data_IF_578342949011
#
_entry.id   IF_578342949011
#
_cell.length_a   1.000
_cell.length_b   1.000
_cell.length_c   1.000
_cell.angle_alpha   90.00
_cell.angle_beta   90.00
_cell.angle_gamma   90.00
#
_symmetry.space_group_name_H-M   'P 1'
#
loop_
_entity.id
_entity.type
_entity.pdbx_description
1 polymer ?
#
# COMPACT_ATOMS: atom_id res chain seq x y z
N UNK A 1 13.75 -63.70 24.19
CA UNK A 1 13.40 -62.70 22.42
C UNK A 1 12.29 -62.42 22.35
N UNK A 2 11.93 -61.17 21.98
CA UNK A 2 10.86 -60.46 22.65
C UNK A 2 10.13 -60.51 21.39
N UNK A 3 8.82 -61.38 20.38
CA UNK A 3 8.02 -61.64 19.31
C UNK A 3 6.86 -60.60 19.62
N UNK A 4 6.56 -59.67 18.88
CA UNK A 4 5.46 -59.31 18.16
C UNK A 4 4.01 -59.76 19.11
N UNK A 5 3.05 -58.43 19.17
CA UNK A 5 1.60 -58.24 19.40
C UNK A 5 1.22 -56.35 19.07
N UNK A 6 1.16 -56.31 18.46
CA UNK A 6 0.20 -55.06 18.14
C UNK A 6 -0.73 -54.66 19.75
N UNK A 7 -1.14 -52.94 19.58
CA UNK A 7 -1.92 -52.34 19.34
C UNK A 7 -1.77 -51.10 18.87
N UNK A 8 -1.80 -50.83 17.33
CA UNK A 8 -1.93 -49.74 16.68
C UNK A 8 -2.91 -48.69 17.41
N UNK A 9 -1.46 -47.71 18.23
CA UNK A 9 -1.91 -46.19 18.48
C UNK A 9 -2.41 -45.48 17.16
N UNK A 10 -3.14 -44.99 16.51
CA UNK A 10 -2.95 -44.37 15.54
C UNK A 10 -2.76 -42.76 15.64
N UNK A 11 -1.72 -42.15 15.58
CA UNK A 11 -1.30 -41.02 16.14
C UNK A 11 -1.40 -40.50 14.66
N UNK A 12 -2.67 -40.14 14.08
CA UNK A 12 -2.76 -39.46 13.85
C UNK A 12 -1.94 -37.89 13.42
N UNK A 13 -0.82 -38.08 12.63
CA UNK A 13 -0.56 -36.69 12.58
C UNK A 13 -1.17 -36.30 11.67
N UNK A 14 -1.73 -35.08 11.41
CA UNK A 14 -1.96 -33.58 10.96
C UNK A 14 -1.15 -33.03 10.34
N UNK A 15 -0.82 -33.43 9.30
CA UNK A 15 0.47 -32.61 8.46
C UNK A 15 -0.80 -31.31 8.03
N UNK A 16 -0.58 -30.22 9.19
CA UNK A 16 -0.56 -29.13 8.03
C UNK A 16 0.02 -28.64 7.19
N UNK A 17 -0.48 -28.57 5.26
CA UNK A 17 -0.04 -28.11 4.41
C UNK A 17 -0.32 -26.45 4.82
N UNK A 18 0.91 -25.96 4.95
CA UNK A 18 1.51 -24.28 4.74
C UNK A 18 1.12 -24.20 3.24
N UNK A 19 -0.04 -23.28 2.96
CA UNK A 19 0.19 -23.09 1.83
C UNK A 19 1.04 -22.24 1.75
N UNK A 20 2.11 -22.17 0.64
CA UNK A 20 2.84 -21.01 -0.14
C UNK A 20 2.60 -19.40 0.26
N UNK A 21 2.85 -18.58 0.93
CA UNK A 21 2.75 -17.12 0.50
C UNK A 21 3.29 -16.97 -0.28
N UNK A 22 2.22 -16.30 -1.31
CA UNK A 22 2.78 -15.50 -2.67
C UNK A 22 3.03 -14.39 -2.39
N UNK A 23 4.08 -13.59 -2.17
CA UNK A 23 4.55 -12.24 -2.13
C UNK A 23 4.12 -11.37 -3.28
N UNK A 24 2.77 -10.68 -2.41
CA UNK A 24 2.08 -9.75 -3.45
C UNK A 24 3.01 -8.99 -3.60
N UNK A 25 3.41 -8.03 -5.12
CA UNK A 25 4.21 -6.95 -5.01
C UNK A 25 3.66 -5.89 -4.42
N UNK A 26 4.48 -4.69 -3.58
CA UNK A 26 4.06 -3.32 -3.07
C UNK A 26 3.54 -2.87 -3.78
N UNK A 27 2.45 -2.21 -2.64
CA UNK A 27 1.57 -0.87 -3.44
C UNK A 27 2.83 0.44 -3.73
N UNK A 28 2.69 0.69 -4.74
CA UNK A 28 3.97 2.04 -4.81
C UNK A 28 3.05 3.09 -5.36
N UNK A 29 3.04 4.64 -5.05
CA UNK A 29 2.88 5.60 -5.21
C UNK A 29 4.52 6.50 -5.62
N UNK A 30 4.10 6.94 -6.93
CA UNK A 30 5.40 7.74 -7.59
C UNK A 30 4.53 9.15 -7.91
N UNK A 31 5.20 10.15 -8.22
CA UNK A 31 5.20 11.26 -9.05
C UNK A 31 6.23 11.54 -10.28
N UNK A 32 5.88 11.76 -11.73
CA UNK A 32 6.99 12.51 -11.95
C UNK A 32 7.14 14.06 -12.14
N UNK A 33 6.16 14.42 -11.17
CA UNK A 33 6.76 15.73 -11.15
C UNK A 33 7.58 16.16 -9.54
N UNK A 34 7.19 15.32 -8.59
CA UNK A 34 7.85 15.69 -7.51
C UNK A 34 8.78 14.41 -6.86
N UNK A 35 9.63 14.46 -6.78
CA UNK A 35 11.05 13.53 -5.84
C UNK A 35 11.00 13.57 -4.78
N UNK A 36 11.26 11.81 -4.36
CA UNK A 36 11.16 12.23 -2.67
C UNK A 36 12.10 13.03 -1.98
N UNK A 37 11.72 13.67 -0.87
CA UNK A 37 12.51 14.42 -0.47
C UNK A 37 13.20 15.64 -1.10
N UNK A 38 12.94 16.13 -2.22
CA UNK A 38 13.64 16.89 -3.05
C UNK A 38 12.39 17.88 -2.79
N UNK A 39 12.76 19.09 -3.20
CA UNK A 39 12.41 20.91 -3.48
C UNK A 39 10.72 20.57 -4.10
N UNK A 40 9.54 21.15 -3.51
CA UNK A 40 8.80 21.06 -3.95
C UNK A 40 8.47 22.23 -5.17
N UNK A 41 8.18 22.32 -6.38
CA UNK A 41 8.40 23.01 -7.43
C UNK A 41 7.03 24.80 -7.12
N UNK A 42 7.73 26.14 -7.38
CA UNK A 42 6.57 27.12 -6.79
C UNK A 42 5.02 26.71 -7.82
N UNK A 43 5.05 25.86 -8.64
CA UNK A 43 3.60 25.47 -9.32
C UNK A 43 2.72 24.46 -8.74
N UNK A 44 3.19 23.70 -7.46
CA UNK A 44 2.52 22.78 -6.62
C UNK A 44 1.97 23.61 -5.24
N UNK A 45 2.95 24.69 -4.98
CA UNK A 45 2.92 25.78 -4.31
C UNK A 45 1.03 25.98 -4.15
N UNK A 46 0.71 26.88 -2.80
CA UNK A 46 -0.30 27.07 -2.63
C UNK A 46 -0.42 28.58 -2.97
N UNK A 47 -1.29 29.37 -3.90
CA UNK A 47 -1.77 30.49 -4.11
C UNK A 47 -2.71 31.27 -2.85
N UNK A 48 -2.75 31.55 -1.81
CA UNK A 48 -2.99 32.06 -0.47
C UNK A 48 -2.39 32.13 0.44
N UNK A 49 -3.23 32.86 1.50
CA UNK A 49 -2.22 33.11 3.17
C UNK A 49 -0.66 33.06 3.03
N UNK A 50 -0.28 34.03 2.16
CA UNK A 50 0.87 34.66 1.72
C UNK A 50 1.82 34.00 0.65
N UNK A 51 1.47 32.53 0.36
CA UNK A 51 2.42 32.11 -0.83
C UNK A 51 1.56 32.46 -1.71
N UNK A 52 2.81 32.32 -2.78
CA UNK A 52 2.49 33.31 -4.54
C UNK A 52 2.59 31.97 -5.71
N UNK A 53 1.88 30.33 -4.94
CA UNK A 53 2.54 29.25 -5.91
C UNK A 53 1.26 29.03 -7.11
N UNK A 54 1.26 28.23 -7.78
CA UNK A 54 0.12 28.12 -8.62
C UNK A 54 -1.42 27.43 -8.34
N UNK A 55 -0.64 26.94 -7.17
CA UNK A 55 -1.86 25.80 -6.70
C UNK A 55 -2.49 24.68 -7.22
N UNK A 56 -1.63 24.30 -8.28
CA UNK A 56 -1.59 23.00 -9.25
C UNK A 56 -1.54 21.85 -8.42
N UNK A 57 -2.40 20.92 -8.54
CA UNK A 57 -1.69 19.37 -8.02
C UNK A 57 -0.67 18.77 -8.82
N UNK A 58 0.06 17.86 -8.18
CA UNK A 58 0.83 17.00 -9.18
C UNK A 58 0.34 16.24 -9.79
N UNK A 59 0.70 15.49 -10.63
CA UNK A 59 0.13 13.95 -11.53
C UNK A 59 0.98 13.24 -9.99
N UNK A 60 0.22 11.96 -9.93
CA UNK A 60 0.50 10.92 -9.18
C UNK A 60 -0.10 9.39 -9.39
N UNK A 61 1.02 8.81 -9.80
CA UNK A 61 0.89 7.65 -10.29
C UNK A 61 1.40 6.30 -9.22
N UNK A 62 -0.07 5.39 -9.14
CA UNK A 62 -0.05 4.60 -8.72
C UNK A 62 0.38 3.08 -9.16
N UNK A 63 1.07 2.16 -8.69
CA UNK A 63 0.97 0.79 -9.34
C UNK A 63 0.67 -0.30 -8.06
N UNK A 64 0.37 -1.52 -8.73
CA UNK A 64 0.25 -3.17 -8.04
C UNK A 64 -0.88 -2.42 -6.47
N UNK A 65 -1.94 -1.74 -7.43
CA UNK A 65 -2.83 -2.06 -6.02
C UNK A 65 -3.47 -3.26 -5.28
N UNK A 66 -3.84 -3.50 -4.38
CA UNK A 66 -4.01 -4.79 -3.96
C UNK A 66 -5.28 -5.57 -4.49
N UNK A 67 -5.88 -6.80 -4.66
CA UNK A 67 -6.58 -7.34 -5.11
C UNK A 67 -8.20 -6.96 -4.52
N UNK A 68 -9.27 -6.73 -5.27
CA UNK A 68 -10.35 -6.31 -4.29
C UNK A 68 -10.37 -4.71 -4.22
N UNK A 69 -9.20 -4.00 -3.82
CA UNK A 69 -9.59 -2.45 -3.71
C UNK A 69 -10.92 -1.70 -4.97
N UNK A 70 -11.43 -0.74 -4.00
CA UNK A 70 -12.61 -0.46 -5.14
C UNK A 70 -12.13 1.18 -5.12
N UNK A 71 -11.35 1.88 -4.48
CA UNK A 71 -11.56 3.42 -4.23
C UNK A 71 -9.84 3.82 -3.57
N UNK A 72 -9.45 4.99 -3.63
CA UNK A 72 -8.52 5.24 -3.34
C UNK A 72 -8.67 6.77 -2.75
N UNK A 73 -8.30 7.25 -1.72
CA UNK A 73 -8.23 8.06 -0.70
C UNK A 73 -7.29 9.10 -0.97
N UNK A 74 -6.58 10.02 -1.58
CA UNK A 74 -5.81 11.43 -1.26
C UNK A 74 -6.06 11.65 -0.29
N UNK A 75 -4.85 12.22 0.27
CA UNK A 75 -4.37 13.41 1.35
C UNK A 75 -3.03 14.17 1.10
N UNK A 76 -2.98 14.94 1.63
CA UNK A 76 -1.78 15.54 1.50
C UNK A 76 -1.22 16.03 3.03
N UNK A 77 0.31 15.83 3.54
CA UNK A 77 0.34 15.98 4.75
C UNK A 77 1.01 17.24 4.83
N UNK A 78 0.81 18.22 4.85
CA UNK A 78 0.97 19.77 5.25
C UNK A 78 0.73 19.70 6.18
N UNK A 79 1.50 20.35 7.55
CA UNK A 79 1.07 20.08 8.81
C UNK A 79 -0.13 20.43 9.39
N UNK A 80 -0.49 19.59 9.83
CA UNK A 80 -1.88 19.16 10.59
C UNK A 80 -3.09 19.36 9.62
N UNK A 81 -3.61 19.99 8.35
CA UNK A 81 -4.90 20.03 7.70
C UNK A 81 -4.56 20.21 6.36
N UNK A 82 -4.53 19.50 5.58
CA UNK A 82 -5.77 19.46 4.44
C UNK A 82 -5.83 18.19 3.75
N UNK A 83 -7.06 17.38 4.24
CA UNK A 83 -7.45 16.41 3.45
C UNK A 83 -8.32 16.47 2.44
N UNK A 84 -8.10 16.58 0.99
CA UNK A 84 -8.52 16.51 -0.18
C UNK A 84 -8.91 14.84 -0.82
N UNK A 85 -10.19 14.65 -0.31
CA UNK A 85 -10.42 13.27 -0.68
C UNK A 85 -11.00 12.88 -2.17
N UNK A 86 -10.01 12.83 -2.62
CA UNK A 86 -10.09 12.42 -4.17
C UNK A 86 -10.45 10.74 -4.08
N UNK A 87 -11.58 10.86 -4.78
CA UNK A 87 -12.73 9.49 -4.97
C UNK A 87 -12.10 9.10 -6.64
N UNK A 88 -10.48 8.53 -6.57
CA UNK A 88 -10.42 7.83 -8.27
C UNK A 88 -10.71 6.25 -7.56
N UNK A 89 -11.69 6.61 -8.70
CA UNK A 89 -12.42 5.05 -9.31
C UNK A 89 -11.40 4.06 -10.33
N UNK A 90 -11.42 2.88 -10.54
CA UNK A 90 -10.69 2.35 -10.98
C UNK A 90 -11.59 2.32 -12.69
#
# INVERSE_FOLDING_TARGET
>A
MKLFCRLLSATSLSILLAAPAVAQPDFKLSSPDIAPGGKIDNKFVLNAFGCTGENVSPALVWKNAPAGTRSFALSDKVLGKASFTAYYGR
#
